data_IF_041257803806
#
_entry.id   IF_041257803806
#
_cell.length_a   1.000
_cell.length_b   1.000
_cell.length_c   1.000
_cell.angle_alpha   90.00
_cell.angle_beta   90.00
_cell.angle_gamma   90.00
#
_symmetry.space_group_name_H-M   'P 1'
#
loop_
_entity.id
_entity.type
_entity.pdbx_description
1 polymer ?
#
# COMPACT_ATOMS: atom_id res chain seq x y z
N UNK A 1 49.36 34.58 19.44
CA UNK A 1 48.85 33.72 18.28
C UNK A 1 47.94 32.38 18.60
N UNK A 2 46.98 33.21 18.11
CA UNK A 2 45.18 32.78 18.42
C UNK A 2 45.02 31.14 17.37
N UNK A 3 45.34 29.78 17.98
CA UNK A 3 44.99 28.99 17.08
C UNK A 3 43.46 28.91 16.71
N UNK A 4 42.84 29.02 15.78
CA UNK A 4 41.69 28.64 15.13
C UNK A 4 41.44 27.63 14.71
N UNK A 5 40.60 26.96 16.40
CA UNK A 5 39.81 25.22 15.81
C UNK A 5 39.30 25.36 15.14
N UNK A 6 38.91 25.47 13.42
CA UNK A 6 37.56 25.07 12.73
C UNK A 6 37.38 23.85 13.21
N UNK A 7 35.69 23.36 13.81
CA UNK A 7 35.19 22.36 13.86
C UNK A 7 34.58 21.98 12.81
N UNK A 8 35.14 20.85 12.31
CA UNK A 8 34.57 20.22 11.10
C UNK A 8 33.36 19.63 11.70
N UNK A 9 32.29 20.25 11.61
CA UNK A 9 31.00 19.62 11.12
C UNK A 9 30.92 18.47 10.46
N UNK A 10 30.97 17.34 10.97
CA UNK A 10 31.30 16.03 10.41
C UNK A 10 29.61 15.70 10.10
N UNK A 11 29.34 16.13 8.73
CA UNK A 11 27.58 15.94 8.57
C UNK A 11 27.67 14.26 8.26
N UNK A 12 26.50 13.69 9.57
CA UNK A 12 25.88 12.42 9.43
C UNK A 12 26.32 11.67 8.34
N UNK A 13 26.58 11.33 7.38
CA UNK A 13 26.48 10.48 6.30
C UNK A 13 24.80 9.57 6.27
N UNK A 14 23.52 9.66 6.18
CA UNK A 14 22.86 9.20 5.33
C UNK A 14 22.68 7.71 4.51
N UNK A 15 23.20 6.54 5.08
CA UNK A 15 23.71 5.73 4.19
C UNK A 15 22.84 5.05 3.48
N UNK A 16 20.99 5.33 3.45
CA UNK A 16 20.36 5.18 2.19
C UNK A 16 19.18 5.76 1.72
N UNK A 17 18.76 6.10 0.54
CA UNK A 17 18.06 6.99 0.25
C UNK A 17 17.17 6.60 -0.64
N UNK A 18 15.81 6.67 -0.92
CA UNK A 18 14.66 6.06 -2.07
C UNK A 18 13.55 7.51 -2.49
N UNK A 19 13.24 7.17 -3.26
CA UNK A 19 12.37 8.00 -4.33
C UNK A 19 11.14 7.00 -4.33
N UNK A 20 9.99 7.58 -4.21
CA UNK A 20 8.53 6.78 -4.42
C UNK A 20 8.29 6.65 -5.74
N UNK A 21 8.15 5.79 -6.16
CA UNK A 21 7.00 5.90 -7.89
C UNK A 21 6.12 5.36 -7.69
N UNK A 22 4.80 5.77 -7.78
CA UNK A 22 3.68 5.86 -7.85
C UNK A 22 3.14 5.07 -9.53
N UNK A 23 2.89 3.79 -9.90
CA UNK A 23 2.34 3.03 -10.66
C UNK A 23 1.29 2.15 -10.80
N UNK A 24 0.33 2.64 -11.84
CA UNK A 24 -1.01 1.99 -11.95
C UNK A 24 -0.93 0.49 -12.23
N UNK A 25 -2.34 -0.42 -12.30
CA UNK A 25 -1.85 -1.79 -12.39
C UNK A 25 -1.26 -2.11 -14.28
N UNK A 26 -1.12 -0.86 -15.07
CA UNK A 26 -1.45 -1.37 -16.41
C UNK A 26 0.19 -1.04 -16.43
N UNK A 27 1.18 -0.35 -15.44
CA UNK A 27 2.62 0.06 -15.26
C UNK A 27 2.79 1.38 -16.13
N UNK A 28 1.72 2.33 -15.62
CA UNK A 28 2.50 3.06 -16.39
C UNK A 28 2.76 4.06 -15.27
N UNK A 29 3.12 5.15 -15.05
CA UNK A 29 3.46 6.33 -14.26
C UNK A 29 2.69 6.84 -13.67
N UNK A 30 2.30 7.04 -12.97
CA UNK A 30 1.21 7.88 -12.07
C UNK A 30 1.51 9.09 -11.02
N UNK A 31 3.00 8.94 -10.41
CA UNK A 31 3.53 9.81 -9.47
C UNK A 31 3.20 10.90 -9.61
N UNK A 32 3.20 11.78 -10.46
CA UNK A 32 2.25 12.84 -10.76
C UNK A 32 0.92 13.66 -11.04
N UNK A 33 -0.06 12.40 -11.06
CA UNK A 33 -1.36 12.67 -11.20
C UNK A 33 -2.02 13.07 -9.75
N UNK A 34 -1.34 12.76 -8.67
CA UNK A 34 -1.91 13.41 -7.39
C UNK A 34 -2.94 12.26 -6.65
N UNK A 35 -2.51 10.93 -7.48
CA UNK A 35 -3.48 9.71 -6.96
C UNK A 35 -3.35 9.60 -5.78
N UNK A 36 -1.81 9.18 -5.42
CA UNK A 36 -1.29 8.77 -3.92
C UNK A 36 -1.36 10.02 -3.10
N UNK A 37 -1.86 10.09 -1.90
CA UNK A 37 -2.11 10.90 -0.97
C UNK A 37 -1.04 10.89 -0.01
N UNK A 38 -0.39 9.64 0.12
CA UNK A 38 0.33 9.98 1.30
C UNK A 38 1.21 8.20 0.86
N UNK A 39 1.97 7.93 1.38
CA UNK A 39 2.38 6.63 1.73
C UNK A 39 3.03 6.48 3.38
N UNK A 40 3.17 5.09 4.00
CA UNK A 40 3.95 4.73 4.99
C UNK A 40 5.29 3.83 4.68
N UNK A 41 6.19 3.90 4.97
CA UNK A 41 7.38 2.95 4.74
C UNK A 41 7.68 2.17 6.20
N UNK A 42 7.88 0.99 5.79
CA UNK A 42 7.99 0.26 7.05
C UNK A 42 9.79 -0.30 6.74
N UNK A 43 10.75 0.21 7.37
CA UNK A 43 12.16 -0.11 7.33
C UNK A 43 12.41 -1.23 8.30
N UNK A 44 12.71 -2.27 7.57
CA UNK A 44 13.72 -3.61 8.25
C UNK A 44 15.13 -3.93 7.84
N UNK A 45 16.04 -3.98 9.15
CA UNK A 45 17.59 -4.27 8.68
C UNK A 45 17.91 -5.31 8.33
N UNK A 46 19.24 -5.78 8.43
CA UNK A 46 19.37 -6.82 7.58
C UNK A 46 19.29 -8.41 8.18
N UNK A 47 18.44 -8.15 9.06
CA UNK A 47 17.98 -9.42 9.79
C UNK A 47 16.43 -10.12 9.87
N UNK A 48 15.85 -8.58 9.03
CA UNK A 48 14.43 -8.67 8.69
C UNK A 48 13.66 -8.23 9.87
N UNK A 49 14.56 -7.97 10.89
CA UNK A 49 14.07 -7.23 12.16
C UNK A 49 13.07 -5.38 11.68
N UNK A 50 11.97 -5.06 12.77
CA UNK A 50 11.61 -3.82 12.30
C UNK A 50 12.71 -2.98 13.20
N UNK A 51 12.55 -1.71 11.89
CA UNK A 51 13.90 -0.90 12.33
C UNK A 51 12.82 0.49 12.80
N UNK A 52 11.89 0.92 11.72
CA UNK A 52 11.19 2.13 11.73
C UNK A 52 10.16 2.83 10.99
N UNK A 53 9.29 2.89 11.20
CA UNK A 53 8.37 3.80 10.27
C UNK A 53 7.88 5.09 10.14
N UNK A 54 8.07 5.45 8.54
CA UNK A 54 8.61 6.76 7.99
C UNK A 54 6.71 7.04 7.39
N UNK A 55 6.27 8.47 7.71
CA UNK A 55 5.13 8.87 6.76
C UNK A 55 5.78 9.35 5.63
N UNK A 56 5.06 9.11 4.61
CA UNK A 56 5.28 10.02 3.53
C UNK A 56 4.27 10.68 2.69
N UNK A 57 4.54 12.69 2.84
CA UNK A 57 3.19 12.98 2.30
C UNK A 57 3.07 13.56 1.25
N UNK A 58 1.86 13.13 0.47
CA UNK A 58 1.83 13.42 -0.57
C UNK A 58 2.69 14.62 -1.57
N UNK A 59 2.74 15.58 -0.84
CA UNK A 59 4.04 16.77 -1.76
C UNK A 59 5.61 15.75 -1.78
N UNK A 60 5.89 14.71 -0.82
CA UNK A 60 7.40 14.33 -1.05
C UNK A 60 6.76 13.37 -2.31
N UNK A 61 5.82 12.65 -2.62
CA UNK A 61 5.46 11.87 -3.79
C UNK A 61 5.50 12.70 -4.82
N UNK A 62 4.69 13.81 -5.31
CA UNK A 62 4.49 14.22 -6.20
C UNK A 62 5.75 15.20 -6.60
N UNK A 63 6.81 15.82 -5.87
CA UNK A 63 7.82 16.04 -6.44
C UNK A 63 9.00 15.37 -6.08
N UNK A 64 8.80 13.61 -6.46
CA UNK A 64 9.67 12.72 -6.53
C UNK A 64 11.37 12.99 -5.67
N UNK A 65 10.91 14.13 -4.31
CA UNK A 65 12.02 14.06 -3.28
C UNK A 65 12.61 12.75 -2.91
N UNK A 66 13.95 12.52 -2.35
CA UNK A 66 14.44 11.42 -1.85
C UNK A 66 14.07 11.68 -0.34
N UNK A 67 13.76 10.55 0.02
CA UNK A 67 13.89 10.14 1.69
C UNK A 67 14.75 9.42 2.10
N UNK A 68 15.20 9.92 2.63
CA UNK A 68 16.80 9.76 4.20
C UNK A 68 16.33 8.70 4.84
N UNK A 69 16.84 7.78 4.77
CA UNK A 69 16.87 6.26 5.57
C UNK A 69 18.46 6.41 6.75
N UNK A 70 18.10 6.13 7.98
CA UNK A 70 19.56 6.39 8.54
C UNK A 70 19.01 5.15 9.57
N UNK A 71 19.72 4.05 8.92
CA UNK A 71 19.80 1.98 9.52
C UNK A 71 21.55 2.33 10.37
N UNK A 72 21.90 2.72 11.22
CA UNK A 72 23.46 2.93 11.43
C UNK A 72 24.01 1.62 11.33
N UNK A 73 23.78 0.23 11.68
CA UNK A 73 24.50 -0.68 12.14
C UNK A 73 23.92 -1.81 11.00
N UNK A 74 23.32 -1.87 9.77
CA UNK A 74 22.76 -2.57 8.71
C UNK A 74 23.62 -1.94 7.63
N UNK A 75 23.99 -3.54 6.87
CA UNK A 75 24.49 -3.25 5.91
C UNK A 75 23.84 -3.39 4.55
N UNK A 76 22.46 -3.55 4.60
CA UNK A 76 21.18 -4.16 4.29
C UNK A 76 20.31 -3.54 4.20
N UNK A 77 18.81 -3.02 3.67
CA UNK A 77 17.93 -2.41 4.87
C UNK A 77 17.02 -3.15 3.52
N UNK A 78 15.66 -3.68 3.75
CA UNK A 78 14.53 -3.36 3.04
C UNK A 78 13.36 -2.37 3.56
N UNK A 79 12.75 -2.27 2.76
CA UNK A 79 12.02 -0.89 2.62
C UNK A 79 10.93 -1.44 2.15
N UNK A 80 9.24 -1.60 2.59
CA UNK A 80 7.91 -1.62 2.10
C UNK A 80 7.19 -0.57 2.52
N UNK A 81 6.66 -0.72 1.34
CA UNK A 81 5.79 0.73 1.16
C UNK A 81 4.00 0.44 1.18
N UNK A 82 3.33 1.00 1.91
CA UNK A 82 1.93 0.85 1.60
C UNK A 82 1.35 2.38 1.43
N UNK A 83 0.56 2.18 0.48
CA UNK A 83 -0.51 3.64 0.52
C UNK A 83 -1.81 3.20 0.61
N UNK A 84 -2.80 4.58 0.39
CA UNK A 84 -4.26 3.71 0.52
C UNK A 84 -4.85 2.96 1.71
N UNK A 85 -4.32 3.20 2.86
CA UNK A 85 -4.66 1.97 4.22
C UNK A 85 -6.17 3.17 4.25
N UNK A 86 -7.33 3.00 4.85
CA UNK A 86 -7.75 3.91 4.91
C UNK A 86 -9.07 2.67 6.52
N UNK A 87 -8.46 2.80 7.71
CA UNK A 87 -8.28 2.97 9.01
C UNK A 87 -10.12 2.22 8.85
N UNK A 88 -11.31 3.01 8.22
CA UNK A 88 -12.78 2.36 7.76
C UNK A 88 -12.66 1.29 7.41
N UNK A 89 -11.86 0.90 6.88
CA UNK A 89 -11.86 -0.80 5.39
C UNK A 89 -10.62 -1.44 5.91
N UNK A 90 -9.96 -0.96 6.11
CA UNK A 90 -8.09 -2.28 6.27
C UNK A 90 -7.78 -1.52 8.15
N UNK A 91 -7.19 -2.55 8.23
CA UNK A 91 -6.13 -2.28 9.38
C UNK A 91 -4.88 -2.98 8.70
N UNK A 92 -3.86 -2.26 9.16
CA UNK A 92 -2.03 -2.64 9.03
C UNK A 92 -1.58 -2.92 10.18
N UNK A 93 -0.70 -4.24 10.30
CA UNK A 93 -0.11 -4.18 11.48
C UNK A 93 1.02 -3.57 12.44
N UNK A 94 0.37 -3.27 13.96
CA UNK A 94 1.25 -2.93 14.65
C UNK A 94 2.79 -3.05 14.93
N UNK A 95 3.57 -2.35 14.43
CA UNK A 95 5.02 -2.98 13.98
C UNK A 95 5.68 -2.30 15.70
N UNK A 96 6.53 -2.94 16.30
CA UNK A 96 7.37 -2.62 17.25
C UNK A 96 8.73 -3.31 16.78
N UNK A 97 9.76 -2.97 17.83
CA UNK A 97 11.16 -3.21 17.56
C UNK A 97 11.31 -4.67 18.30
N UNK A 98 10.28 -5.14 18.57
CA UNK A 98 9.89 -6.84 18.76
C UNK A 98 9.43 -7.74 17.56
N UNK A 99 8.96 -7.08 16.74
CA UNK A 99 8.31 -7.25 15.07
C UNK A 99 9.13 -7.83 14.27
N UNK A 100 8.95 -8.66 13.27
CA UNK A 100 10.31 -8.83 12.22
C UNK A 100 9.33 -8.92 10.93
N UNK A 101 10.03 -8.85 9.68
CA UNK A 101 9.26 -8.46 8.49
C UNK A 101 7.63 -8.93 8.20
N UNK A 102 7.91 -10.35 8.62
CA UNK A 102 6.34 -11.44 8.15
C UNK A 102 5.47 -11.10 9.31
N UNK A 103 5.56 -10.28 10.44
CA UNK A 103 4.47 -9.63 10.69
C UNK A 103 3.76 -8.77 10.57
N UNK A 104 4.18 -7.71 9.38
CA UNK A 104 3.29 -6.82 8.17
C UNK A 104 2.46 -7.54 7.55
N UNK A 105 1.21 -6.86 7.77
CA UNK A 105 0.48 -7.90 7.33
C UNK A 105 -0.72 -6.23 6.70
N UNK A 106 -1.60 -6.44 5.79
CA UNK A 106 -2.86 -5.52 5.72
C UNK A 106 -4.15 -6.19 6.05
N UNK A 107 -4.90 -6.20 6.73
CA UNK A 107 -6.19 -7.12 6.70
C UNK A 107 -7.32 -6.19 6.24
N UNK A 108 -8.59 -6.71 5.66
CA UNK A 108 -9.77 -6.07 5.24
C UNK A 108 -10.54 -6.35 7.06
N UNK A 109 -10.74 -5.09 7.27
CA UNK A 109 -11.90 -5.21 8.50
C UNK A 109 -13.27 -6.04 7.68
N UNK A 110 -13.70 -6.75 8.60
CA UNK A 110 -15.33 -7.82 8.19
C UNK A 110 -16.23 -7.54 9.46
N UNK A 111 -17.06 -8.20 9.13
CA UNK A 111 -18.61 -8.65 9.85
C UNK A 111 -19.18 -9.65 9.18
N UNK A 112 -18.85 -10.93 10.53
CA UNK A 112 -19.53 -12.32 10.03
C UNK A 112 -19.13 -12.41 8.66
N UNK A 113 -17.74 -12.42 8.24
CA UNK A 113 -17.43 -13.21 7.16
C UNK A 113 -17.35 -12.19 6.16
N UNK A 114 -18.00 -11.25 6.29
CA UNK A 114 -18.57 -10.13 5.04
C UNK A 114 -17.30 -8.86 5.11
N UNK A 115 -16.51 -8.86 4.96
CA UNK A 115 -15.52 -7.63 4.36
C UNK A 115 -15.73 -6.57 3.62
N UNK A 116 -15.32 -5.41 4.24
CA UNK A 116 -15.45 -4.35 3.60
C UNK A 116 -14.68 -4.09 2.34
N UNK A 117 -15.19 -3.13 1.59
CA UNK A 117 -14.39 -2.82 0.45
C UNK A 117 -13.56 -2.54 0.56
N UNK A 118 -12.07 -2.75 0.15
CA UNK A 118 -10.81 -1.97 0.21
C UNK A 118 -10.48 -0.92 -0.84
N UNK A 119 -10.16 0.05 0.13
CA UNK A 119 -9.19 1.26 -0.55
C UNK A 119 -8.55 1.04 -1.52
N UNK A 120 -8.06 2.04 -2.00
CA UNK A 120 -6.96 2.19 -3.19
C UNK A 120 -5.81 1.62 -2.84
N UNK A 121 -5.67 0.59 -2.61
CA UNK A 121 -4.11 0.36 -2.33
C UNK A 121 -3.20 0.42 -2.75
N UNK A 122 -1.90 0.42 -3.03
CA UNK A 122 -0.44 0.48 -2.99
C UNK A 122 0.35 0.18 -2.27
N UNK A 123 1.54 -0.94 -3.08
CA UNK A 123 2.39 -1.75 -2.50
C UNK A 123 3.38 -1.64 -3.03
N UNK A 124 4.82 -1.56 -2.40
CA UNK A 124 5.95 -1.62 -3.02
C UNK A 124 6.83 -2.19 -1.83
N UNK A 125 8.29 -2.84 -2.64
CA UNK A 125 9.38 -3.31 -1.74
C UNK A 125 10.40 -3.03 -2.57
N UNK A 126 11.48 -2.75 -1.85
CA UNK A 126 13.10 -2.72 -2.04
C UNK A 126 14.07 -3.15 -1.15
N UNK A 127 15.18 -3.33 -1.82
CA UNK A 127 15.90 -3.97 -0.75
C UNK A 127 17.18 -2.60 -0.81
N UNK A 128 18.01 -2.20 -0.49
CA UNK A 128 18.92 -0.91 -0.25
C UNK A 128 20.05 -1.73 -0.01
N UNK A 129 21.15 -1.27 -0.74
CA UNK A 129 22.08 -1.84 -0.14
C UNK A 129 23.02 -0.19 0.35
N UNK A 130 24.15 -0.85 2.01
CA UNK A 130 24.68 0.84 2.02
C UNK A 130 26.02 0.77 0.86
N UNK A 131 25.86 2.14 0.82
CA UNK A 131 26.44 2.76 -0.62
C UNK A 131 28.38 2.82 0.37
N UNK A 132 29.16 1.82 0.08
CA UNK A 132 30.62 2.24 0.47
C UNK A 132 31.52 3.28 -0.22
N UNK A 133 30.58 4.49 -0.92
CA UNK A 133 31.40 5.37 -1.75
C UNK A 133 30.92 6.87 -1.61
N UNK A 134 31.24 7.73 -0.95
CA UNK A 134 31.02 9.05 -0.27
C UNK A 134 30.36 9.67 -1.64
N UNK A 135 29.88 9.20 -2.96
CA UNK A 135 29.40 9.88 -3.80
C UNK A 135 28.60 9.64 -4.77
N UNK A 136 27.13 8.92 -4.44
CA UNK A 136 26.78 8.28 -4.98
C UNK A 136 25.39 8.86 -4.55
N UNK A 137 25.02 10.01 -5.56
CA UNK A 137 23.62 10.37 -5.79
C UNK A 137 22.31 10.05 -6.08
N UNK A 138 22.89 8.31 -6.32
CA UNK A 138 21.78 7.62 -7.24
C UNK A 138 20.47 7.85 -6.39
N UNK A 139 19.71 7.94 -6.05
CA UNK A 139 18.26 7.18 -5.24
C UNK A 139 18.29 6.38 -5.58
N UNK A 140 17.80 5.14 -4.95
CA UNK A 140 17.20 4.16 -5.26
C UNK A 140 15.44 4.42 -5.41
N UNK A 141 14.85 3.68 -6.31
CA UNK A 141 13.44 4.03 -6.60
C UNK A 141 12.88 2.53 -6.12
N UNK A 142 11.63 3.31 -5.43
CA UNK A 142 10.85 2.01 -4.85
C UNK A 142 9.60 2.59 -5.49
N UNK A 143 8.91 1.90 -6.36
CA UNK A 143 7.76 1.45 -6.80
C UNK A 143 6.87 0.51 -5.98
N UNK A 144 5.88 1.63 -5.80
CA UNK A 144 4.16 1.44 -5.26
C UNK A 144 3.21 1.22 -6.77
N UNK A 145 3.17 -0.20 -6.44
CA UNK A 145 2.34 -0.79 -7.72
C UNK A 145 0.76 -0.61 -7.16
N UNK A 146 -0.56 -0.59 -8.11
CA UNK A 146 -2.11 -0.71 -7.22
C UNK A 146 -2.17 -1.91 -7.26
N UNK A 147 -2.84 -2.15 -6.28
CA UNK A 147 -3.05 -3.66 -5.84
C UNK A 147 -4.40 -3.72 -5.90
N UNK A 148 -5.20 -2.66 -6.06
CA UNK A 148 -6.58 -2.97 -6.30
C UNK A 148 -7.19 -2.78 -7.89
N UNK A 149 -8.16 -3.74 -8.33
CA UNK A 149 -8.61 -3.55 -9.01
C UNK A 149 -10.46 -3.09 -9.99
N UNK A 150 -10.94 -2.27 -10.13
CA UNK A 150 -12.18 -1.62 -10.71
C UNK A 150 -12.50 -3.15 -11.01
N UNK A 151 -13.96 -3.59 -10.79
CA UNK A 151 -14.99 -4.90 -11.39
C UNK A 151 -16.49 -3.85 -11.59
N UNK A 152 -16.44 -4.64 -13.07
CA UNK A 152 -17.95 -3.68 -13.07
C UNK A 152 -18.57 -5.19 -13.21
N UNK A 153 -19.84 -5.19 -12.92
CA UNK A 153 -20.71 -5.83 -12.99
C UNK A 153 -22.12 -5.31 -13.32
N UNK A 154 -23.08 -5.72 -14.61
CA UNK A 154 -23.92 -5.07 -14.77
C UNK A 154 -25.12 -6.33 -15.35
N UNK A 155 -25.98 -6.38 -14.95
CA UNK A 155 -26.97 -7.33 -15.23
C UNK A 155 -28.82 -6.56 -16.24
N UNK A 156 -28.88 -7.13 -17.10
CA UNK A 156 -30.46 -6.75 -17.96
C UNK A 156 -31.45 -7.71 -17.65
N UNK A 157 -32.52 -6.87 -17.23
CA UNK A 157 -34.20 -7.43 -17.73
C UNK A 157 -34.19 -8.72 -16.08
N UNK A 158 -33.21 -8.12 -14.85
CA UNK A 158 -33.51 -8.63 -13.69
C UNK A 158 -34.95 -8.67 -13.31
N UNK A 159 -35.08 -7.55 -13.09
CA UNK A 159 -36.76 -7.11 -12.81
C UNK A 159 -38.06 -7.75 -13.45
N UNK A 160 -37.66 -7.91 -14.92
CA UNK A 160 -38.76 -8.76 -15.48
C UNK A 160 -39.06 -9.97 -15.11
N UNK A 161 -37.77 -10.67 -14.85
CA UNK A 161 -37.86 -11.82 -14.65
C UNK A 161 -37.96 -12.11 -12.81
N UNK A 162 -37.42 -11.40 -12.42
CA UNK A 162 -38.15 -11.45 -10.73
C UNK A 162 -39.16 -10.93 -10.15
N UNK A 163 -39.70 -9.89 -10.71
CA UNK A 163 -40.49 -8.76 -10.39
C UNK A 163 -40.48 -7.88 -9.19
N UNK A 164 -41.07 -7.84 -7.99
CA UNK A 164 -41.28 -7.28 -7.05
C UNK A 164 -40.43 -7.93 -5.82
N UNK A 165 -39.91 -8.99 -6.44
CA UNK A 165 -38.61 -9.32 -5.22
C UNK A 165 -37.11 -9.41 -5.99
N UNK A 166 -36.98 -8.24 -6.79
CA UNK A 166 -35.90 -7.91 -7.50
C UNK A 166 -35.21 -7.31 -6.54
N UNK A 167 -35.48 -6.55 -5.41
CA UNK A 167 -34.68 -5.96 -4.18
C UNK A 167 -34.47 -6.40 -3.33
N UNK A 168 -35.56 -7.87 -3.21
CA UNK A 168 -34.37 -8.97 -1.90
C UNK A 168 -33.34 -9.58 -2.49
N UNK A 169 -32.67 -8.96 -3.56
CA UNK A 169 -31.42 -9.97 -4.26
C UNK A 169 -29.84 -8.81 -3.73
N UNK A 170 -29.22 -9.54 -3.21
CA UNK A 170 -27.81 -9.39 -3.06
C UNK A 170 -26.88 -9.85 -4.21
N UNK A 171 -25.71 -9.04 -4.50
CA UNK A 171 -24.58 -9.60 -5.26
C UNK A 171 -23.06 -10.06 -4.16
N UNK A 172 -23.00 -11.52 -4.15
CA UNK A 172 -22.27 -11.73 -3.69
C UNK A 172 -20.39 -11.93 -4.44
N UNK A 173 -19.29 -11.40 -4.05
CA UNK A 173 -17.79 -11.86 -4.75
C UNK A 173 -17.34 -12.91 -3.36
N UNK A 174 -17.22 -14.22 -3.79
CA UNK A 174 -16.52 -15.23 -2.57
C UNK A 174 -14.94 -16.01 -3.47
N UNK A 175 -14.74 -16.55 -2.05
CA UNK A 175 -13.53 -17.31 -2.22
C UNK A 175 -12.13 -16.01 -2.47
N UNK A 176 -12.47 -15.18 -1.61
CA UNK A 176 -11.35 -13.94 -1.90
C UNK A 176 -10.48 -13.77 -0.37
N UNK A 177 -9.61 -13.85 -0.36
CA UNK A 177 -8.29 -13.64 0.70
C UNK A 177 -9.00 -12.33 1.70
N UNK A 178 -8.79 -12.31 3.13
CA UNK A 178 -8.65 -11.02 3.45
C UNK A 178 -7.97 -10.29 4.23
N UNK A 179 -6.50 -10.58 3.69
CA UNK A 179 -5.01 -9.84 3.72
C UNK A 179 -4.54 -9.62 2.93
N UNK A 180 -3.48 -9.29 2.59
CA UNK A 180 -2.31 -8.62 1.76
C UNK A 180 -0.49 -9.14 2.92
N UNK A 181 0.00 -9.97 2.53
CA UNK A 181 1.24 -9.83 3.88
C UNK A 181 2.32 -9.33 3.25
N UNK A 182 3.04 -9.30 4.10
CA UNK A 182 4.52 -8.26 3.86
C UNK A 182 5.14 -8.68 2.33
N UNK A 183 4.92 -9.27 1.24
CA UNK A 183 5.15 -9.37 -0.07
C UNK A 183 3.98 -9.25 -0.61
N UNK A 184 2.65 -8.10 -0.27
CA UNK A 184 2.14 -7.63 -1.00
C UNK A 184 0.69 -8.78 -1.71
N UNK A 185 1.48 -10.14 -0.65
CA UNK A 185 0.18 -11.25 -1.27
C UNK A 185 -0.91 -11.76 -0.80
N UNK A 186 -2.12 -12.17 -1.35
CA UNK A 186 -3.25 -12.13 -0.86
C UNK A 186 -3.34 -13.39 0.09
N UNK A 187 -3.15 -13.46 0.97
CA UNK A 187 -3.39 -14.32 2.63
C UNK A 187 -4.37 -14.50 3.31
N UNK A 188 -4.36 -14.90 4.44
CA UNK A 188 -5.93 -14.94 5.75
C UNK A 188 -6.56 -15.59 5.50
N UNK A 189 -7.86 -16.16 5.76
CA UNK A 189 -8.71 -16.56 6.05
C UNK A 189 -9.79 -15.73 4.44
N UNK A 190 -10.83 -16.71 3.91
CA UNK A 190 -11.57 -16.35 2.96
C UNK A 190 -12.90 -15.70 3.95
N UNK A 191 -13.05 -14.30 2.93
CA UNK A 191 -14.16 -13.66 3.00
C UNK A 191 -15.20 -13.29 2.00
N UNK A 192 -15.89 -12.89 2.02
CA UNK A 192 -16.99 -12.62 1.18
C UNK A 192 -16.95 -11.58 0.93
N UNK A 193 -17.71 -10.63 -0.34
CA UNK A 193 -17.88 -8.92 -0.41
C UNK A 193 -19.76 -9.09 -0.68
N UNK A 194 -20.30 -8.47 -0.35
CA UNK A 194 -22.10 -8.67 0.06
C UNK A 194 -22.56 -6.83 -0.54
N UNK A 195 -23.18 -7.42 -1.87
CA UNK A 195 -23.67 -5.68 -2.40
C UNK A 195 -24.79 -5.94 -2.71
N UNK A 196 -26.02 -5.32 -2.22
CA UNK A 196 -27.33 -5.20 -2.10
C UNK A 196 -27.94 -4.52 -3.48
N UNK A 197 -28.89 -5.28 -3.93
CA UNK A 197 -29.33 -5.06 -5.23
C UNK A 197 -29.65 -3.39 -5.55
N UNK A 198 -29.07 -2.69 -6.83
CA UNK A 198 -30.03 -1.24 -6.81
C UNK A 198 -30.42 -1.39 -8.02
N UNK A 199 -31.13 -0.72 -8.61
CA UNK A 199 -31.63 -0.46 -9.78
C UNK A 199 -31.60 0.78 -10.57
N UNK A 200 -31.25 0.60 -11.45
CA UNK A 200 -31.66 2.34 -12.26
C UNK A 200 -33.24 1.92 -12.77
N UNK A 201 -33.43 3.42 -13.18
CA UNK A 201 -34.68 3.81 -14.09
C UNK A 201 -35.54 2.78 -14.73
N UNK A 202 -34.62 2.26 -15.41
CA UNK A 202 -34.90 0.83 -16.47
C UNK A 202 -34.97 -0.30 -16.11
N UNK A 203 -34.53 -0.61 -14.73
CA UNK A 203 -34.68 -1.88 -14.11
C UNK A 203 -33.14 -2.38 -14.21
N UNK A 204 -32.07 -2.04 -14.81
CA UNK A 204 -31.11 -2.41 -14.94
C UNK A 204 -30.04 -2.43 -13.54
N UNK A 205 -29.19 -3.65 -13.11
CA UNK A 205 -28.34 -3.08 -11.91
C UNK A 205 -26.89 -3.34 -12.80
N UNK A 206 -26.47 -2.00 -11.99
CA UNK A 206 -24.55 -2.18 -12.14
C UNK A 206 -24.51 -2.02 -10.83
N UNK A 207 -23.25 -2.26 -10.54
CA UNK A 207 -22.35 -2.78 -9.58
C UNK A 207 -20.64 -2.45 -10.21
N UNK A 208 -20.19 -1.24 -9.18
CA UNK A 208 -19.11 -0.62 -9.64
C UNK A 208 -18.46 -0.88 -8.25
N UNK A 209 -17.42 -1.84 -8.43
CA UNK A 209 -16.31 -2.78 -7.03
C UNK A 209 -15.06 -2.33 -7.28
N UNK A 210 -14.41 -2.14 -6.28
CA UNK A 210 -12.82 -2.40 -5.88
C UNK A 210 -12.62 -3.43 -5.26
N UNK A 211 -11.48 -4.20 -5.87
CA UNK A 211 -11.36 -5.69 -5.50
C UNK A 211 -9.73 -5.43 -5.28
N UNK A 212 -8.76 -6.36 -4.65
CA UNK A 212 -7.27 -6.70 -4.45
C UNK A 212 -7.18 -7.21 -5.75
N UNK A 213 -5.94 -6.69 -6.40
CA UNK A 213 -5.79 -7.26 -7.33
C UNK A 213 -5.21 -9.30 -7.59
N UNK A 214 -5.65 -9.71 -7.73
CA UNK A 214 -5.14 -11.32 -7.83
C UNK A 214 -3.34 -11.21 -8.30
#
# INVERSE_FOLDING_TARGET
VVATTSEVIEQAEVPFSVVLKAMNSDGNDITTKGEVNGATLFVFDQNNDFFEQINVNKSTILSRRAIDINCPNSNDITVIAWSGINSGNEEISNMSKANIISDLQVSLKENNGIANIPSDLFYGQVTLHKNSSTKSTVSNELQIIRKTSIFQLSTKGLIKYLGSNAGNFEYRIKNTKSSLDYNGNPTGEEVEFAFPASFDEKGNFCLLYTSPSP
#
